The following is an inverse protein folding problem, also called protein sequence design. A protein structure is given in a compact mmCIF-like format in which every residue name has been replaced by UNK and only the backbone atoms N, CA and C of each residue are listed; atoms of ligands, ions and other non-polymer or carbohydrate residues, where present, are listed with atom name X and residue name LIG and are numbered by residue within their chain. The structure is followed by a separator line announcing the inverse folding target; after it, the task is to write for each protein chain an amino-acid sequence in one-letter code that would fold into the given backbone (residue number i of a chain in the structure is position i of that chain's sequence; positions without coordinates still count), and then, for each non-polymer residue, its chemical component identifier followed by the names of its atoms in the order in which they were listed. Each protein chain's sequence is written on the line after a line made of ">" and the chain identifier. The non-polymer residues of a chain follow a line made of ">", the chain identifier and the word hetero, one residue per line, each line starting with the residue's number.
data_IF_886124418388
#
_entry.id   IF_886124418388
#
_cell.length_a   1.000
_cell.length_b   1.000
_cell.length_c   1.000
_cell.angle_alpha   90.00
_cell.angle_beta   90.00
_cell.angle_gamma   90.00
#
_symmetry.space_group_name_H-M   'P 1'
#
loop_
_entity.id
_entity.type
_entity.pdbx_description
1 polymer ?
#
# COMPACT_ATOMS: atom_id res chain seq x y z
N UNK A 1 7.13 -13.24 18.63
CA UNK A 1 7.16 -14.35 18.35
C UNK A 1 5.51 -14.78 17.84
N UNK A 2 4.66 -15.01 18.45
CA UNK A 2 3.28 -15.50 18.47
C UNK A 2 2.58 -14.56 17.75
N UNK A 3 2.82 -12.96 17.66
CA UNK A 3 1.71 -12.16 16.85
C UNK A 3 2.50 -11.69 15.47
N UNK A 4 3.76 -12.25 15.52
CA UNK A 4 4.61 -11.80 14.06
C UNK A 4 4.06 -13.27 13.09
N UNK A 5 3.58 -14.04 13.32
CA UNK A 5 2.91 -15.67 13.31
C UNK A 5 1.88 -14.99 12.58
N UNK A 6 0.59 -14.72 13.11
CA UNK A 6 -0.38 -14.35 13.34
C UNK A 6 -0.48 -13.18 12.16
N UNK A 7 0.65 -12.11 11.87
CA UNK A 7 0.63 -11.38 11.24
C UNK A 7 0.96 -11.66 9.64
N UNK A 8 1.78 -12.91 9.76
CA UNK A 8 2.10 -13.42 8.54
C UNK A 8 1.22 -14.21 8.28
N UNK A 9 0.82 -14.91 8.73
CA UNK A 9 -0.86 -15.43 8.52
C UNK A 9 -1.86 -14.57 7.88
N UNK A 10 -2.32 -13.59 8.47
CA UNK A 10 -3.38 -12.58 8.13
C UNK A 10 -2.54 -12.15 6.51
N UNK A 11 -1.44 -11.55 6.40
CA UNK A 11 -1.14 -11.31 5.23
C UNK A 11 -1.23 -12.09 4.19
N UNK A 12 -0.86 -13.82 4.35
CA UNK A 12 -0.95 -14.64 3.43
C UNK A 12 -2.77 -14.75 2.97
N UNK A 13 -3.77 -14.89 3.90
CA UNK A 13 -5.16 -14.90 3.92
C UNK A 13 -5.27 -13.34 2.78
N UNK A 14 -5.26 -12.48 3.15
CA UNK A 14 -5.27 -11.48 2.21
C UNK A 14 -4.94 -11.37 1.16
N UNK A 15 -3.88 -11.72 0.76
CA UNK A 15 -3.47 -12.44 -0.69
C UNK A 15 -4.07 -13.37 -1.47
N UNK A 16 -4.41 -14.40 -0.59
CA UNK A 16 -5.17 -15.42 -1.48
C UNK A 16 -6.60 -14.90 -1.47
N UNK A 17 -7.13 -14.17 -0.93
CA UNK A 17 -8.34 -13.16 -1.32
C UNK A 17 -8.64 -12.79 -2.05
N UNK A 18 -7.05 -11.63 -2.00
CA UNK A 18 -7.25 -11.15 -3.79
C UNK A 18 -7.00 -11.72 -4.90
N UNK A 19 -6.05 -12.83 -4.66
CA UNK A 19 -6.02 -13.72 -6.06
C UNK A 19 -7.38 -14.25 -6.77
N UNK A 20 -7.93 -14.54 -5.27
CA UNK A 20 -9.23 -15.29 -5.69
C UNK A 20 -10.62 -14.17 -6.52
N UNK A 21 -10.18 -13.29 -5.59
CA UNK A 21 -11.19 -11.46 -6.27
C UNK A 21 -10.81 -11.14 -8.14
N UNK A 22 -9.27 -11.51 -8.30
CA UNK A 22 -8.68 -11.23 -9.19
C UNK A 22 -8.95 -11.91 -10.70
N UNK A 23 -9.07 -13.53 -9.38
CA UNK A 23 -9.52 -14.33 -11.09
C UNK A 23 -10.95 -14.52 -11.12
N UNK A 24 -11.83 -13.32 -10.82
CA UNK A 24 -13.12 -13.31 -11.34
C UNK A 24 -12.93 -12.27 -12.54
N UNK A 25 -11.81 -10.95 -12.27
CA UNK A 25 -12.19 -9.94 -13.32
C UNK A 25 -11.33 -10.24 -14.42
N UNK A 26 -11.85 -9.67 -15.56
CA UNK A 26 -11.46 -9.36 -17.10
C UNK A 26 -9.96 -9.45 -16.75
N UNK A 27 -8.96 -9.50 -17.95
CA UNK A 27 -7.78 -8.81 -17.71
C UNK A 27 -7.94 -7.02 -17.97
N UNK A 28 -8.84 -6.74 -18.49
CA UNK A 28 -8.96 -5.48 -18.64
C UNK A 28 -9.65 -4.69 -17.22
N UNK A 29 -10.28 -5.49 -16.29
CA UNK A 29 -10.74 -4.73 -15.40
C UNK A 29 -9.27 -4.95 -14.14
N UNK A 30 -8.44 -5.85 -14.63
CA UNK A 30 -7.24 -6.20 -13.55
C UNK A 30 -6.35 -4.91 -13.96
N UNK A 31 -6.26 -4.40 -15.12
CA UNK A 31 -5.21 -3.40 -15.32
C UNK A 31 -5.81 -2.17 -15.20
N UNK A 32 -7.38 -2.03 -15.23
CA UNK A 32 -7.78 -0.72 -14.85
C UNK A 32 -7.71 -0.63 -13.47
N UNK A 33 -7.52 -1.85 -12.54
CA UNK A 33 -7.87 -1.63 -10.83
C UNK A 33 -6.26 -1.17 -10.67
N UNK A 34 -5.02 -1.65 -11.53
CA UNK A 34 -3.75 -1.37 -11.35
C UNK A 34 -3.87 -0.18 -11.35
N UNK A 35 -4.00 0.63 -12.31
CA UNK A 35 -3.90 1.78 -12.67
C UNK A 35 -4.54 2.91 -11.86
N UNK A 36 -5.58 2.31 -11.14
CA UNK A 36 -6.31 3.20 -10.66
C UNK A 36 -5.80 2.81 -8.93
N UNK A 37 -5.60 1.60 -8.55
CA UNK A 37 -4.49 1.86 -7.71
C UNK A 37 -3.48 2.46 -7.03
N UNK A 38 -2.63 2.17 -8.35
CA UNK A 38 -1.07 3.02 -8.51
C UNK A 38 -1.36 4.84 -8.32
N UNK A 39 -2.65 5.32 -9.06
CA UNK A 39 -2.68 6.53 -9.02
C UNK A 39 -3.06 7.01 -7.66
N UNK A 40 -4.04 6.33 -6.63
CA UNK A 40 -4.20 6.70 -5.45
C UNK A 40 -2.76 6.40 -4.66
N UNK A 41 -1.92 5.57 -4.90
CA UNK A 41 -0.83 5.67 -4.18
C UNK A 41 0.28 6.75 -4.33
N UNK A 42 0.35 7.45 -5.72
CA UNK A 42 1.17 8.25 -5.74
C UNK A 42 1.07 9.39 -5.58
N UNK A 43 -0.48 9.65 -5.12
CA UNK A 43 -1.22 10.71 -4.65
C UNK A 43 -1.09 10.72 -3.02
N UNK A 44 -1.45 9.55 -2.51
CA UNK A 44 -1.16 9.36 -1.11
C UNK A 44 0.56 9.78 -0.92
N UNK A 45 1.40 9.25 -1.72
CA UNK A 45 3.03 9.54 -0.93
C UNK A 45 2.95 11.08 -1.49
N UNK A 46 2.67 12.10 -2.58
CA UNK A 46 2.42 12.94 -2.45
C UNK A 46 1.77 13.67 -1.07
N UNK A 47 1.51 13.77 -1.20
CA UNK A 47 0.35 14.00 0.14
C UNK A 47 0.60 14.15 1.28
N UNK A 48 1.33 13.06 1.34
CA UNK A 48 2.07 12.29 2.91
C UNK A 48 3.63 12.60 2.94
N UNK A 49 4.04 12.62 2.27
CA UNK A 49 5.69 12.46 1.62
C UNK A 49 6.51 13.67 0.79
N UNK A 50 5.33 14.10 -0.22
CA UNK A 50 5.97 15.55 -0.95
C UNK A 50 6.84 14.81 -2.22
N UNK A 51 6.69 13.62 -1.76
CA UNK A 51 7.76 12.78 -3.18
C UNK A 51 6.72 11.78 -4.50
N UNK A 52 7.10 10.82 -5.14
CA UNK A 52 6.06 9.61 -5.60
C UNK A 52 6.96 8.74 -5.11
N UNK A 53 6.23 7.27 -5.07
CA UNK A 53 6.65 6.41 -4.36
C UNK A 53 7.82 5.56 -4.86
N UNK A 54 9.31 5.73 -4.19
CA UNK A 54 10.69 5.26 -4.90
C UNK A 54 11.32 6.30 -5.16
N UNK A 55 11.01 7.37 -4.81
CA UNK A 55 11.52 8.77 -4.77
C UNK A 55 12.55 9.25 -3.31
N UNK A 56 13.28 9.34 -2.64
CA UNK A 56 13.65 10.07 -1.14
C UNK A 56 12.75 11.09 -0.91
N UNK A 57 11.98 11.27 0.45
CA UNK A 57 11.43 12.75 0.40
C UNK A 57 12.13 13.46 0.87
N UNK A 58 11.81 14.77 0.58
CA UNK A 58 12.60 16.03 0.58
C UNK A 58 12.97 16.02 2.27
N UNK A 59 13.94 16.52 2.90
CA UNK A 59 14.95 16.66 4.26
C UNK A 59 13.91 17.00 5.17
N UNK A 60 13.04 18.22 4.79
CA UNK A 60 11.73 19.04 5.83
C UNK A 60 10.51 18.25 5.93
N UNK A 61 10.39 17.12 5.56
CA UNK A 61 8.98 16.46 5.28
C UNK A 61 9.08 15.46 6.35
N UNK A 62 8.53 15.96 7.73
CA UNK A 62 8.67 15.43 9.01
C UNK A 62 7.26 14.16 9.01
N UNK A 63 7.20 12.95 8.45
CA UNK A 63 6.57 11.62 8.62
C UNK A 63 5.57 11.92 9.67
N UNK A 64 3.97 11.69 9.04
CA UNK A 64 2.83 12.04 10.14
C UNK A 64 3.02 10.53 11.30
N UNK A 65 2.72 11.51 11.96
CA UNK A 65 3.47 10.28 13.52
C UNK A 65 4.90 10.23 14.06
N UNK A 66 5.46 10.84 13.53
CA UNK A 66 7.08 11.35 14.03
C UNK A 66 7.15 11.75 14.99
N UNK A 67 6.02 12.79 15.49
CA UNK A 67 5.79 13.69 16.68
C UNK A 67 4.78 12.73 18.26
N UNK A 68 4.68 11.90 17.54
CA UNK A 68 3.60 10.73 18.50
C UNK A 68 4.58 10.29 19.88
N UNK A 69 5.96 10.93 20.36
CA UNK A 69 6.64 10.59 21.71
C UNK A 69 5.13 10.05 22.59
N UNK A 70 5.39 9.37 23.00
CA UNK A 70 4.35 8.84 24.11
C UNK A 70 5.06 9.52 25.57
#
# INVERSE_FOLDING_TARGET
>A
MAEEKKKKSKIQEYRELGERLLSKMTAEEIEEFKRASKDLTDRMHFEHFGCLPGEDPPEDVIPWGSGLEE
#
